data_IF_152193305763
#
_entry.id   IF_152193305763
#
_cell.length_a   1.000
_cell.length_b   1.000
_cell.length_c   1.000
_cell.angle_alpha   90.00
_cell.angle_beta   90.00
_cell.angle_gamma   90.00
#
_symmetry.space_group_name_H-M   'P 1'
#
loop_
_entity.id
_entity.type
_entity.pdbx_description
1 polymer ?
#
# COMPACT_ATOMS: atom_id res chain seq x y z
N UNK A 1 -75.48 -27.82 -19.21
CA UNK A 1 -75.64 -26.84 -19.06
C UNK A 1 -74.90 -26.06 -18.00
N UNK A 2 -73.72 -25.77 -18.29
CA UNK A 2 -72.34 -25.06 -18.04
C UNK A 2 -72.85 -23.56 -16.66
N UNK A 3 -72.30 -24.31 -14.93
CA UNK A 3 -72.36 -23.12 -14.28
C UNK A 3 -71.01 -22.40 -14.31
N UNK A 4 -71.07 -21.18 -14.89
CA UNK A 4 -69.90 -20.44 -14.63
C UNK A 4 -69.95 -19.84 -13.42
N UNK A 5 -69.16 -19.71 -13.01
CA UNK A 5 -68.56 -19.04 -11.35
C UNK A 5 -68.15 -17.77 -12.02
N UNK A 6 -68.24 -16.43 -11.41
CA UNK A 6 -68.38 -15.27 -11.70
C UNK A 6 -67.34 -14.80 -10.84
N UNK A 7 -65.81 -14.54 -11.27
CA UNK A 7 -64.69 -14.17 -10.67
C UNK A 7 -65.23 -12.65 -10.05
N UNK A 8 -65.18 -12.35 -9.00
CA UNK A 8 -64.72 -10.95 -8.89
C UNK A 8 -63.45 -10.26 -9.01
N UNK A 9 -63.40 -9.50 -9.26
CA UNK A 9 -61.57 -8.85 -9.67
C UNK A 9 -61.39 -7.55 -8.57
N UNK A 10 -61.75 -7.43 -8.23
CA UNK A 10 -61.47 -6.23 -7.36
C UNK A 10 -61.12 -6.24 -5.85
N UNK A 11 -60.27 -7.43 -5.87
CA UNK A 11 -58.95 -8.06 -4.33
C UNK A 11 -57.55 -8.21 -5.47
N UNK A 12 -57.74 -8.08 -6.68
CA UNK A 12 -55.84 -7.87 -6.93
C UNK A 12 -55.26 -7.09 -6.31
N UNK A 13 -53.92 -7.02 -5.25
CA UNK A 13 -53.21 -6.09 -4.39
C UNK A 13 -52.73 -5.41 -6.00
N UNK A 14 -52.79 -3.69 -5.97
CA UNK A 14 -52.00 -2.98 -6.53
C UNK A 14 -50.60 -3.06 -6.67
N UNK A 15 -49.87 -4.21 -7.29
CA UNK A 15 -48.61 -4.17 -7.23
C UNK A 15 -48.10 -2.57 -7.61
N UNK A 16 -47.62 -1.77 -6.47
CA UNK A 16 -47.04 -0.64 -6.72
C UNK A 16 -45.74 -0.49 -7.18
N UNK A 17 -45.69 -0.54 -8.88
CA UNK A 17 -44.87 -0.46 -9.86
C UNK A 17 -43.22 0.56 -9.60
N UNK A 18 -43.63 1.44 -8.65
CA UNK A 18 -42.60 2.28 -8.10
C UNK A 18 -41.82 1.28 -6.80
N UNK A 19 -42.63 0.58 -5.68
CA UNK A 19 -42.04 -0.41 -5.26
C UNK A 19 -41.20 -1.36 -5.59
N UNK A 20 -41.16 -1.97 -6.74
CA UNK A 20 -40.40 -2.80 -7.87
C UNK A 20 -39.14 -2.14 -8.56
N UNK A 21 -39.37 -0.55 -8.78
CA UNK A 21 -38.28 -0.10 -9.32
C UNK A 21 -37.43 0.02 -8.70
N UNK A 22 -37.77 0.81 -7.13
CA UNK A 22 -36.53 1.37 -6.09
C UNK A 22 -36.23 0.16 -5.42
N UNK A 23 -36.50 -1.15 -5.55
CA UNK A 23 -35.80 -2.11 -5.34
C UNK A 23 -34.92 -3.00 -6.15
N UNK A 24 -35.26 -2.51 -7.37
CA UNK A 24 -34.14 -3.39 -8.39
C UNK A 24 -33.30 -2.22 -8.31
N UNK A 25 -33.38 -0.91 -8.53
CA UNK A 25 -31.75 0.37 -8.29
C UNK A 25 -31.32 0.25 -6.99
N UNK A 26 -31.69 -0.78 -5.77
CA UNK A 26 -31.20 -1.21 -4.54
C UNK A 26 -30.08 -2.42 -5.21
N UNK A 27 -30.03 -2.80 -5.79
CA UNK A 27 -29.32 -4.03 -6.33
C UNK A 27 -27.68 -4.33 -7.06
N UNK A 28 -27.27 -2.83 -7.03
CA UNK A 28 -25.90 -2.28 -7.15
C UNK A 28 -25.46 -2.38 -6.08
N UNK A 29 -24.23 -3.52 -6.19
CA UNK A 29 -23.10 -3.79 -5.06
C UNK A 29 -22.94 -4.12 -3.86
N UNK A 30 -23.95 -3.86 -3.10
CA UNK A 30 -23.60 -3.51 -1.55
C UNK A 30 -21.84 -3.80 -1.19
N UNK A 31 -21.52 -2.26 -1.13
CA UNK A 31 -19.98 -2.66 -1.24
C UNK A 31 -19.98 -2.89 0.37
N UNK A 32 -18.93 -4.17 0.16
CA UNK A 32 -19.05 -4.67 1.63
C UNK A 32 -17.95 -3.72 2.51
N UNK A 33 -17.97 -2.87 3.80
CA UNK A 33 -17.51 -2.51 4.65
C UNK A 33 -16.89 -3.16 5.80
N UNK A 34 -15.06 -3.44 5.47
CA UNK A 34 -14.50 -3.71 6.39
C UNK A 34 -13.78 -2.78 8.16
N UNK A 35 -13.72 -3.45 8.89
CA UNK A 35 -13.15 -3.10 9.94
C UNK A 35 -11.66 -2.90 9.42
N UNK A 36 -10.73 -2.34 9.99
CA UNK A 36 -9.57 -2.51 10.14
C UNK A 36 -8.49 -3.83 10.70
N UNK A 37 -9.50 -4.34 11.67
CA UNK A 37 -9.51 -5.53 12.11
C UNK A 37 -9.02 -6.17 11.70
N UNK A 38 -10.10 -6.62 10.89
CA UNK A 38 -10.68 -7.93 9.77
C UNK A 38 -9.57 -7.81 8.54
N UNK A 39 -9.23 -6.32 8.30
CA UNK A 39 -8.42 -6.54 6.71
C UNK A 39 -6.85 -7.02 7.58
N UNK A 40 -6.25 -6.68 9.21
CA UNK A 40 -4.99 -7.32 9.18
C UNK A 40 -5.19 -8.74 9.84
N UNK A 41 -6.19 -9.17 9.53
CA UNK A 41 -6.06 -10.92 9.53
C UNK A 41 -5.66 -11.58 8.64
N UNK A 42 -5.77 -10.24 7.32
CA UNK A 42 -5.44 -10.86 5.76
C UNK A 42 -3.65 -10.65 5.63
N UNK A 43 -3.03 -10.79 6.21
CA UNK A 43 -1.35 -11.04 6.60
C UNK A 43 -0.95 -11.22 5.54
N UNK A 44 -1.12 -12.59 4.76
CA UNK A 44 -0.28 -13.36 4.39
C UNK A 44 -0.04 -13.68 2.91
N UNK A 45 1.06 -14.02 2.70
CA UNK A 45 1.46 -13.97 0.96
C UNK A 45 0.37 -14.41 0.34
N UNK A 46 -0.46 -15.38 1.02
CA UNK A 46 -1.57 -16.29 0.17
C UNK A 46 -2.89 -15.82 0.50
N UNK A 47 -2.56 -14.76 1.13
CA UNK A 47 -4.22 -13.44 1.36
C UNK A 47 -3.41 -12.84 2.11
N UNK A 48 -3.45 -11.29 1.36
CA UNK A 48 -3.03 -10.43 1.34
C UNK A 48 -3.75 -9.19 0.96
N UNK A 49 -4.54 -8.33 1.87
CA UNK A 49 -5.00 -6.71 1.63
C UNK A 49 -4.53 -5.85 2.28
N UNK A 50 -4.95 -4.92 1.41
CA UNK A 50 -4.29 -3.74 1.73
C UNK A 50 -5.31 -2.61 1.89
N UNK A 51 -5.26 -1.75 2.66
CA UNK A 51 -6.11 -0.23 2.85
C UNK A 51 -5.24 0.70 2.46
N UNK A 52 -6.05 1.48 1.16
CA UNK A 52 -5.41 2.81 0.37
C UNK A 52 -6.37 3.84 0.27
N UNK A 53 -6.57 4.88 0.21
CA UNK A 53 -7.26 5.88 0.72
C UNK A 53 -8.94 5.36 0.88
N UNK A 54 -8.75 4.65 2.54
CA UNK A 54 -9.92 4.09 2.27
C UNK A 54 -11.20 3.42 2.10
N UNK A 55 -10.11 2.29 1.40
CA UNK A 55 -10.46 1.49 0.22
C UNK A 55 -9.60 0.03 0.39
N UNK A 56 -10.35 -1.39 0.22
CA UNK A 56 -9.42 -2.22 0.77
C UNK A 56 -9.61 -3.07 -0.71
N UNK A 57 -7.89 -3.44 -1.18
CA UNK A 57 -7.94 -4.03 -2.20
C UNK A 57 -7.23 -5.14 -1.96
N UNK A 58 -7.61 -6.42 -2.48
CA UNK A 58 -7.11 -8.09 -2.42
C UNK A 58 -5.74 -8.07 -3.62
N UNK A 59 -4.57 -8.18 -2.95
CA UNK A 59 -3.08 -7.41 -3.51
C UNK A 59 -2.84 -9.06 -3.92
N UNK A 60 -3.28 -9.74 -3.42
CA UNK A 60 -2.98 -11.68 -3.09
C UNK A 60 -2.01 -12.34 -4.76
N UNK A 61 -2.92 -11.81 -5.71
CA UNK A 61 -2.30 -12.36 -7.14
C UNK A 61 -1.23 -11.83 -7.45
N UNK A 62 -1.36 -9.95 -7.06
CA UNK A 62 -0.71 -8.98 -7.68
C UNK A 62 0.98 -9.04 -6.51
N UNK A 63 1.44 -9.93 -5.53
CA UNK A 63 2.36 -9.86 -5.07
C UNK A 63 3.51 -9.95 -6.21
N UNK A 64 3.53 -10.90 -6.59
CA UNK A 64 4.53 -11.47 -7.18
C UNK A 64 5.02 -10.92 -8.34
N UNK A 65 3.89 -9.84 -8.86
CA UNK A 65 3.86 -9.45 -10.22
C UNK A 65 4.03 -7.54 -9.93
N UNK A 66 4.31 -7.21 -8.68
CA UNK A 66 4.52 -5.80 -8.29
C UNK A 66 5.78 -5.53 -8.34
N UNK A 67 6.24 -4.63 -9.01
CA UNK A 67 7.80 -4.49 -9.54
C UNK A 67 8.55 -3.68 -8.09
N UNK A 68 7.92 -3.27 -7.22
CA UNK A 68 8.63 -3.13 -5.71
C UNK A 68 9.02 -3.90 -4.95
N UNK A 69 8.18 -5.36 -5.24
CA UNK A 69 8.65 -6.67 -4.53
C UNK A 69 7.13 -7.00 -3.64
N UNK A 70 7.35 -8.09 -2.98
CA UNK A 70 6.18 -8.41 -2.47
C UNK A 70 6.78 -7.80 -0.92
N UNK A 71 7.69 -8.19 -0.50
CA UNK A 71 7.96 -7.41 1.13
C UNK A 71 7.36 -6.20 1.30
N UNK A 72 7.21 -5.04 0.16
CA UNK A 72 6.92 -4.00 1.04
C UNK A 72 5.30 -4.01 1.16
N UNK A 73 4.60 -4.85 0.05
CA UNK A 73 3.08 -5.18 0.11
C UNK A 73 2.65 -5.66 1.51
N UNK A 74 4.14 -6.93 1.74
CA UNK A 74 3.28 -7.63 2.88
C UNK A 74 3.67 -6.54 4.46
N UNK A 75 4.58 -5.85 3.90
CA UNK A 75 4.98 -5.03 5.59
C UNK A 75 3.91 -3.51 5.61
N UNK A 76 2.82 -3.66 4.48
CA UNK A 76 1.85 -2.25 4.16
C UNK A 76 0.63 -3.19 5.13
N UNK A 77 0.48 -4.60 5.03
CA UNK A 77 -0.76 -5.06 5.61
C UNK A 77 -1.07 -4.90 7.13
N UNK A 78 -2.02 -4.80 7.54
CA UNK A 78 -2.65 -4.41 9.05
C UNK A 78 -2.71 -2.90 9.19
N UNK A 79 -2.34 -1.87 8.17
CA UNK A 79 -2.25 -0.35 8.55
C UNK A 79 -2.88 0.20 7.07
N UNK A 80 -3.20 1.13 7.18
CA UNK A 80 -3.49 2.64 6.40
C UNK A 80 -2.39 2.64 5.62
N UNK A 81 -1.88 1.88 4.35
CA UNK A 81 -0.84 2.30 3.60
C UNK A 81 -1.28 3.62 2.40
N UNK A 82 -2.10 4.16 2.41
CA UNK A 82 -2.22 5.68 1.68
C UNK A 82 -0.99 6.36 1.57
N UNK A 83 -0.18 6.81 2.73
CA UNK A 83 1.13 7.47 2.68
C UNK A 83 1.74 6.66 1.81
N UNK A 84 2.24 5.09 2.20
CA UNK A 84 3.65 4.36 1.37
C UNK A 84 3.07 4.46 -0.14
N UNK A 85 1.77 4.47 -0.66
CA UNK A 85 1.19 4.29 -2.18
C UNK A 85 1.61 5.86 -2.44
N UNK A 86 0.84 6.84 -2.00
CA UNK A 86 1.26 8.09 -2.52
C UNK A 86 2.47 8.64 -2.54
N UNK A 87 3.09 8.33 -1.47
CA UNK A 87 4.62 8.76 -0.91
C UNK A 87 5.59 8.12 -2.69
N UNK A 88 5.53 7.31 -2.92
CA UNK A 88 5.83 5.91 -4.51
C UNK A 88 5.81 6.96 -5.73
N UNK A 89 4.57 7.55 -5.58
CA UNK A 89 4.12 8.46 -6.47
C UNK A 89 3.66 7.06 -8.46
N UNK A 90 2.94 5.97 -7.74
CA UNK A 90 2.34 5.25 -8.86
C UNK A 90 1.84 6.15 -10.07
N UNK A 91 2.11 5.42 -11.30
CA UNK A 91 1.20 5.62 -12.11
C UNK A 91 -0.44 5.53 -12.86
N UNK A 92 -0.95 6.32 -13.33
CA UNK A 92 -2.13 6.66 -13.68
C UNK A 92 -2.99 5.16 -13.74
N UNK A 93 -1.67 4.45 -14.71
CA UNK A 93 -2.19 2.88 -15.15
C UNK A 93 -2.53 2.39 -14.15
N UNK A 94 -1.08 2.36 -13.36
CA UNK A 94 -1.41 1.48 -11.77
C UNK A 94 -2.67 1.77 -10.80
N UNK A 95 -2.88 2.91 -11.13
CA UNK A 95 -4.15 3.18 -9.91
C UNK A 95 -5.86 2.46 -10.83
N UNK A 96 -5.47 2.53 -11.98
CA UNK A 96 -6.77 1.51 -12.75
C UNK A 96 -6.48 -0.19 -12.62
N UNK A 97 -5.34 -0.42 -12.40
CA UNK A 97 -5.32 -1.88 -12.28
C UNK A 97 -5.42 -2.08 -10.88
N UNK A 98 -5.61 -0.92 -10.30
CA UNK A 98 -5.95 -1.26 -8.42
C UNK A 98 -7.25 -1.61 -8.35
N UNK A 99 -8.22 -0.60 -9.40
CA UNK A 99 -9.64 -1.04 -9.25
C UNK A 99 -10.12 -1.65 -9.47
N UNK A 100 -9.28 -3.02 -9.86
CA UNK A 100 -9.78 -4.56 -10.50
C UNK A 100 -9.34 -5.44 -8.95
N UNK A 101 -8.64 -4.95 -8.23
CA UNK A 101 -8.06 -5.76 -6.98
C UNK A 101 -9.37 -4.70 -6.18
N UNK A 102 -10.22 -4.18 -6.16
CA UNK A 102 -11.42 -3.73 -5.35
C UNK A 102 -12.40 -4.69 -4.41
N UNK A 103 -11.95 -4.90 -3.32
CA UNK A 103 -12.93 -5.51 -2.40
C UNK A 103 -14.11 -5.05 -1.71
N UNK A 104 -14.16 -3.96 -1.54
CA UNK A 104 -14.87 -2.68 -0.73
C UNK A 104 -14.25 -1.60 0.14
N UNK A 105 -15.17 -1.19 1.04
CA UNK A 105 -14.72 -0.04 1.84
C UNK A 105 -14.42 -0.14 3.00
N UNK A 106 -13.39 0.72 3.37
CA UNK A 106 -13.56 0.68 5.08
C UNK A 106 -14.11 1.38 6.04
N UNK A 107 -14.50 0.58 7.20
CA UNK A 107 -15.38 1.76 7.95
C UNK A 107 -13.90 3.00 8.70
N UNK A 108 -14.35 3.88 8.13
CA UNK A 108 -13.24 5.17 8.92
C UNK A 108 -13.19 5.82 10.46
N UNK A 109 -14.64 4.89 10.96
CA UNK A 109 -14.50 4.70 12.30
C UNK A 109 -13.68 3.92 13.36
N UNK A 110 -13.05 2.67 12.27
CA UNK A 110 -12.15 1.96 13.15
C UNK A 110 -10.63 2.07 12.89
N UNK A 111 -10.54 2.96 11.54
CA UNK A 111 -9.57 3.29 10.96
C UNK A 111 -8.64 4.62 12.37
N UNK A 112 -7.62 4.03 13.67
CA UNK A 112 -7.13 4.70 14.26
C UNK A 112 -7.21 6.26 13.62
N UNK A 113 -7.79 6.73 14.02
CA UNK A 113 -7.76 8.55 13.87
C UNK A 113 -6.35 8.89 13.82
N UNK A 114 -5.70 8.45 11.89
CA UNK A 114 -4.13 9.27 12.09
C UNK A 114 -3.88 10.07 13.01
N UNK A 115 -3.46 10.29 14.13
CA UNK A 115 -2.87 11.19 14.91
C UNK A 115 -2.53 12.73 13.69
N UNK A 116 -2.61 13.51 13.54
CA UNK A 116 -2.40 14.93 12.50
C UNK A 116 -0.27 14.25 12.79
N UNK A 117 -0.02 13.86 11.91
CA UNK A 117 1.47 13.66 11.90
C UNK A 117 2.38 15.38 11.80
N UNK A 118 2.58 15.25 12.86
CA UNK A 118 3.29 16.78 13.03
C UNK A 118 4.33 15.98 12.24
N UNK A 119 5.41 16.37 11.61
CA UNK A 119 6.59 16.25 10.86
C UNK A 119 7.38 15.54 12.08
N UNK A 120 8.00 14.52 12.48
CA UNK A 120 9.34 14.61 13.62
C UNK A 120 10.33 16.19 13.15
N UNK A 121 10.39 16.65 14.08
CA UNK A 121 11.62 17.72 13.50
C UNK A 121 12.48 17.33 13.24
N UNK A 122 12.90 17.21 12.29
CA UNK A 122 14.23 16.41 11.24
C UNK A 122 15.24 17.15 12.79
N UNK A 123 16.00 16.00 12.77
CA UNK A 123 16.95 16.23 13.96
C UNK A 123 18.06 16.96 13.17
N UNK A 124 17.58 18.44 13.92
CA UNK A 124 19.09 19.70 13.33
C UNK A 124 20.11 19.19 12.86
N UNK A 125 20.38 18.90 12.00
CA UNK A 125 21.47 18.48 11.08
C UNK A 125 22.62 19.31 11.78
N UNK A 126 23.29 19.19 13.26
CA UNK A 126 24.25 19.49 13.51
C UNK A 126 25.39 19.54 12.58
N UNK A 127 25.62 20.33 11.71
CA UNK A 127 26.56 20.37 10.68
C UNK A 127 28.28 20.01 11.10
N UNK A 128 28.35 19.77 12.53
CA UNK A 128 29.60 19.48 13.13
C UNK A 128 30.13 17.96 13.29
N UNK A 129 29.20 17.51 12.60
CA UNK A 129 29.84 15.57 12.72
C UNK A 129 30.30 15.77 11.38
N UNK A 130 31.69 15.52 10.99
CA UNK A 130 32.59 14.98 10.19
C UNK A 130 32.01 13.27 10.06
N UNK A 131 31.26 13.40 9.05
CA UNK A 131 30.66 11.99 9.14
C UNK A 131 31.41 10.96 9.03
N UNK A 132 31.48 10.55 10.78
CA UNK A 132 32.32 9.04 10.88
C UNK A 132 32.88 7.92 9.75
N UNK A 133 32.02 7.93 8.57
CA UNK A 133 32.60 7.58 7.39
C UNK A 133 33.50 8.19 6.60
N UNK A 134 34.01 9.56 6.99
CA UNK A 134 35.25 10.24 6.18
C UNK A 134 36.04 9.92 6.95
N UNK A 135 36.13 9.64 8.31
CA UNK A 135 37.35 9.72 9.16
C UNK A 135 38.04 8.14 9.02
N UNK A 136 37.08 6.85 9.10
CA UNK A 136 36.87 5.82 8.67
C UNK A 136 37.94 5.43 7.18
N UNK A 137 36.91 6.25 6.37
CA UNK A 137 38.11 6.15 5.19
C UNK A 137 39.61 6.98 4.69
N UNK A 138 39.70 7.86 5.76
CA UNK A 138 40.72 8.85 5.80
C UNK A 138 42.07 7.90 6.74
N UNK A 139 41.16 6.89 7.34
CA UNK A 139 42.39 6.10 8.18
C UNK A 139 43.01 5.00 7.56
N UNK A 140 42.44 4.73 6.39
CA UNK A 140 42.58 3.24 5.48
C UNK A 140 43.64 4.06 4.74
N UNK A 141 42.97 5.01 3.99
CA UNK A 141 43.87 5.61 2.72
C UNK A 141 44.84 6.37 3.29
N UNK A 142 45.51 6.91 4.42
CA UNK A 142 46.61 7.07 4.73
C UNK A 142 47.33 6.17 4.94
N UNK A 143 47.65 5.37 5.56
CA UNK A 143 48.49 3.84 5.96
C UNK A 143 49.10 3.39 4.52
N UNK A 144 47.88 3.17 3.16
CA UNK A 144 48.22 2.84 1.76
C UNK A 144 48.74 3.46 0.77
N UNK A 145 48.68 5.00 1.57
CA UNK A 145 49.04 6.21 0.73
C UNK A 145 50.91 6.04 0.81
N UNK A 146 51.26 5.58 2.16
CA UNK A 146 52.67 6.18 2.78
C UNK A 146 53.55 4.81 2.64
N UNK A 147 52.56 3.61 2.56
CA UNK A 147 53.09 2.40 2.05
C UNK A 147 53.65 2.01 0.69
N UNK A 148 52.43 2.69 0.04
CA UNK A 148 52.88 3.08 -2.14
C UNK A 148 53.82 3.71 -1.69
N UNK A 149 53.79 5.24 -1.80
CA UNK A 149 55.60 5.78 -1.08
C UNK A 149 56.71 5.17 -0.90
N UNK A 150 56.51 4.64 0.00
CA UNK A 150 57.86 3.91 0.71
C UNK A 150 58.13 2.65 -0.79
N UNK A 151 57.09 2.41 -0.80
CA UNK A 151 57.72 0.93 -2.34
C UNK A 151 57.95 2.00 -3.40
N UNK A 152 56.79 3.27 -3.78
CA UNK A 152 57.95 3.13 -4.79
C UNK A 152 59.07 4.12 -4.83
N UNK A 153 59.64 4.89 -3.72
CA UNK A 153 61.14 5.21 -3.27
C UNK A 153 61.97 3.85 -3.53
N UNK A 154 61.46 3.08 -2.77
CA UNK A 154 62.66 1.67 -2.86
C UNK A 154 62.57 1.52 -3.82
N UNK A 155 61.91 1.01 -5.49
CA UNK A 155 61.90 0.94 -6.72
C UNK A 155 62.44 1.77 -7.57
N UNK A 156 61.96 3.36 -7.00
CA UNK A 156 63.12 4.24 -7.73
C UNK A 156 64.80 4.22 -7.37
N UNK A 157 64.64 4.28 -5.87
CA UNK A 157 66.52 4.14 -6.01
C UNK A 157 66.92 3.00 -5.82
N UNK A 158 66.55 1.77 -6.09
CA UNK A 158 67.16 0.71 -7.10
C UNK A 158 67.09 0.70 -8.40
N UNK A 159 66.26 1.77 -9.04
CA UNK A 159 66.49 1.87 -10.52
C UNK A 159 67.87 2.89 -11.21
N UNK A 160 68.46 3.30 -9.92
CA UNK A 160 69.92 4.60 -9.68
C UNK A 160 70.88 3.51 -9.64
N UNK A 161 71.03 2.79 -9.39
CA UNK A 161 72.89 2.18 -9.26
C UNK A 161 72.72 0.73 -10.38
#
# INVERSE_FOLDING_TARGET
>A
FFKAKRWDLTTQKRWDLNLIFVRFNQMGSEKKVFTLAEVSEHNSSKDCWLVISGKVYNVTKFLEDHPGGDEVLLSATGKDATDDFEDVGHSSTARAMMDEMYVGDIDTGTIPAKKEYKPPQQPHYNQDKTPEFIIKVLQFLVPLLILGLAVGVRFYTKKSE
#
